data_IF_645142525092
#
_entry.id   IF_645142525092
#
_cell.length_a   1.000
_cell.length_b   1.000
_cell.length_c   1.000
_cell.angle_alpha   90.00
_cell.angle_beta   90.00
_cell.angle_gamma   90.00
#
_symmetry.space_group_name_H-M   'P 1'
#
loop_
_entity.id
_entity.type
_entity.pdbx_description
1 polymer ?
#
# COMPACT_ATOMS: atom_id res chain seq x y z
N UNK A 1 3.25 -15.19 -3.53
CA UNK A 1 1.88 -14.42 -4.43
C UNK A 1 1.23 -13.39 -4.59
N UNK A 2 1.67 -12.62 -6.20
CA UNK A 2 1.39 -11.24 -6.05
C UNK A 2 -0.20 -11.53 -6.81
N UNK A 3 -1.43 -9.85 -6.33
CA UNK A 3 -2.19 -9.43 -7.42
C UNK A 3 -2.17 -8.65 -7.04
N UNK A 4 -2.25 -7.82 -8.95
CA UNK A 4 -2.39 -6.23 -9.30
C UNK A 4 -3.47 -6.05 -9.97
N UNK A 5 -3.85 -4.85 -9.69
CA UNK A 5 -4.97 -3.83 -10.20
C UNK A 5 -4.90 -3.11 -11.14
N UNK A 6 -5.58 -2.77 -12.20
CA UNK A 6 -4.89 -1.72 -12.98
C UNK A 6 -6.26 -0.86 -13.08
N UNK A 7 -5.56 0.83 -13.02
CA UNK A 7 -6.59 2.19 -13.08
C UNK A 7 -7.48 2.36 -14.28
N UNK A 8 -8.23 2.51 -14.18
CA UNK A 8 -9.01 3.08 -15.70
C UNK A 8 -9.25 1.94 -16.62
N UNK A 9 -9.49 0.60 -15.94
CA UNK A 9 -9.51 -0.61 -16.44
C UNK A 9 -10.45 -2.16 -15.76
N UNK A 10 -10.86 -2.49 -16.56
CA UNK A 10 -11.06 -4.20 -15.56
C UNK A 10 -10.12 -4.69 -15.53
N UNK A 11 -8.85 -4.75 -15.43
CA UNK A 11 -7.77 -5.59 -15.60
C UNK A 11 -7.30 -5.98 -14.13
N UNK A 12 -7.12 -7.16 -13.59
CA UNK A 12 -6.48 -7.38 -12.54
C UNK A 12 -5.37 -8.31 -13.19
N UNK A 13 -4.36 -8.88 -12.56
CA UNK A 13 -3.44 -9.91 -12.84
C UNK A 13 -3.09 -10.49 -11.73
N UNK A 14 -2.64 -12.01 -11.88
CA UNK A 14 -2.34 -12.74 -10.54
C UNK A 14 -1.06 -13.12 -11.13
N UNK A 15 0.06 -13.17 -9.76
CA UNK A 15 1.02 -14.50 -9.91
C UNK A 15 1.72 -14.79 -9.12
N UNK A 16 2.24 -16.11 -9.28
CA UNK A 16 2.15 -17.33 -8.18
C UNK A 16 3.71 -16.78 -7.29
N UNK A 17 4.68 -15.89 -8.29
CA UNK A 17 6.47 -15.80 -7.69
C UNK A 17 6.63 -14.57 -8.01
N UNK A 18 5.96 -13.37 -9.24
CA UNK A 18 6.13 -12.44 -9.64
C UNK A 18 6.83 -12.55 -11.10
N UNK A 19 6.77 -13.39 -11.63
CA UNK A 19 7.79 -14.16 -13.12
C UNK A 19 6.57 -14.52 -14.22
N UNK A 20 6.03 -15.36 -13.66
CA UNK A 20 4.63 -15.49 -14.78
C UNK A 20 3.16 -14.42 -14.11
N UNK A 21 2.57 -13.81 -15.06
CA UNK A 21 1.19 -13.45 -15.01
C UNK A 21 -0.29 -13.80 -15.57
N UNK A 22 -1.00 -14.03 -15.16
CA UNK A 22 -1.97 -14.32 -16.07
C UNK A 22 -3.31 -13.51 -15.12
N UNK A 23 -3.45 -13.03 -16.46
CA UNK A 23 -4.66 -11.83 -16.40
C UNK A 23 -6.15 -12.25 -16.05
N UNK A 24 -6.85 -11.36 -15.92
CA UNK A 24 -8.67 -11.50 -15.00
C UNK A 24 -9.33 -10.40 -15.44
N UNK A 25 -10.63 -10.43 -15.60
CA UNK A 25 -11.45 -9.51 -15.25
C UNK A 25 -11.57 -9.02 -13.94
N UNK A 26 -11.60 -8.09 -13.71
CA UNK A 26 -11.99 -6.81 -13.11
C UNK A 26 -13.85 -6.83 -13.28
N UNK A 27 -14.84 -6.92 -12.47
CA UNK A 27 -16.56 -6.79 -12.74
C UNK A 27 -16.51 -5.42 -13.22
N UNK A 28 -15.74 -4.35 -13.26
CA UNK A 28 -16.37 -3.16 -13.58
C UNK A 28 -14.93 -2.48 -14.39
N UNK A 29 -15.28 -1.48 -15.19
CA UNK A 29 -14.20 -0.82 -15.59
C UNK A 29 -14.33 0.35 -14.60
N UNK A 30 -13.27 0.63 -13.79
CA UNK A 30 -12.92 1.61 -13.06
C UNK A 30 -11.57 2.33 -11.95
N UNK A 31 -11.61 3.06 -11.79
CA UNK A 31 -10.44 3.57 -11.48
C UNK A 31 -9.72 2.87 -9.99
N UNK A 32 -9.56 1.55 -10.24
CA UNK A 32 -8.80 0.87 -9.25
C UNK A 32 -7.58 1.57 -8.59
N UNK A 33 -7.65 2.12 -7.17
CA UNK A 33 -6.70 2.59 -6.53
C UNK A 33 -5.57 1.91 -5.73
N UNK A 34 -6.33 0.90 -5.32
CA UNK A 34 -5.64 0.18 -4.13
C UNK A 34 -6.23 -1.54 -3.67
N UNK A 35 -5.86 -2.07 -2.91
CA UNK A 35 -5.80 -3.38 -3.05
C UNK A 35 -5.54 -4.24 -1.70
N UNK A 36 -6.24 -4.78 -0.81
CA UNK A 36 -5.74 -5.36 0.68
C UNK A 36 -6.06 -6.66 0.61
N UNK A 37 -5.05 -7.48 1.26
CA UNK A 37 -5.66 -8.96 1.76
C UNK A 37 -5.59 -9.29 3.39
N UNK A 38 -7.22 -9.84 3.36
CA UNK A 38 -7.55 -10.27 4.82
C UNK A 38 -6.98 -11.15 5.42
N UNK A 39 -6.23 -12.18 5.23
CA UNK A 39 -5.86 -13.56 4.93
C UNK A 39 -7.19 -14.77 4.39
N UNK A 40 -8.29 -14.24 4.31
CA UNK A 40 -9.63 -14.96 3.56
C UNK A 40 -9.52 -14.48 1.78
N UNK A 41 -10.02 -13.32 1.99
CA UNK A 41 -10.37 -12.24 0.36
C UNK A 41 -8.75 -11.12 0.08
N UNK A 42 -9.26 -10.92 -0.89
CA UNK A 42 -8.56 -9.53 -1.37
C UNK A 42 -9.75 -8.70 -1.51
N UNK A 43 -9.50 -7.09 -1.27
CA UNK A 43 -10.68 -6.27 -1.43
C UNK A 43 -9.75 -5.10 -2.05
N UNK A 44 -10.17 -5.06 -3.23
CA UNK A 44 -9.98 -3.94 -3.86
C UNK A 44 -11.10 -2.69 -4.02
N UNK A 45 -10.32 -1.02 -4.02
CA UNK A 45 -11.46 -0.51 -4.17
C UNK A 45 -11.24 0.95 -4.89
N UNK A 46 -11.96 1.54 -5.65
CA UNK A 46 -11.63 2.58 -6.57
C UNK A 46 -12.21 3.97 -6.23
N UNK A 47 -11.42 4.59 -7.13
CA UNK A 47 -11.68 5.99 -6.87
C UNK A 47 -12.80 6.64 -7.80
N UNK A 48 -13.45 7.50 -7.41
CA UNK A 48 -14.60 8.39 -7.80
C UNK A 48 -15.77 7.81 -8.32
N UNK A 49 -16.30 6.84 -7.33
CA UNK A 49 -17.32 5.91 -7.33
C UNK A 49 -17.38 5.14 -5.71
N UNK A 50 -18.55 4.39 -5.70
CA UNK A 50 -19.52 3.33 -5.22
C UNK A 50 -18.97 2.25 -4.96
N UNK A 51 -17.86 1.82 -5.87
CA UNK A 51 -17.08 0.81 -6.28
C UNK A 51 -15.72 0.19 -5.70
N UNK A 52 -16.66 -1.43 -5.00
CA UNK A 52 -15.31 -1.88 -4.70
C UNK A 52 -15.38 -3.74 -5.20
N UNK A 53 -14.66 -4.22 -4.90
CA UNK A 53 -14.56 -5.81 -5.30
C UNK A 53 -13.79 -7.00 -4.25
N UNK A 54 -14.10 -8.04 -4.56
CA UNK A 54 -13.53 -9.14 -3.32
C UNK A 54 -13.42 -10.04 -4.13
N UNK A 55 -12.37 -10.64 -3.96
CA UNK A 55 -11.77 -11.80 -4.77
C UNK A 55 -11.29 -12.99 -3.64
N UNK A 56 -11.64 -14.45 -3.83
CA UNK A 56 -10.96 -15.04 -2.80
C UNK A 56 -9.26 -15.82 -3.45
N UNK A 57 -9.05 -15.50 -4.21
CA UNK A 57 -8.14 -16.08 -5.26
C UNK A 57 -6.94 -14.84 -6.04
N UNK A 58 -7.66 -14.06 -6.44
CA UNK A 58 -7.29 -12.74 -7.34
C UNK A 58 -7.85 -12.82 -8.60
N UNK A 59 -8.98 -14.05 -9.02
CA UNK A 59 -8.83 -14.51 -10.07
C UNK A 59 -10.69 -13.97 -10.14
N UNK A 60 -11.20 -14.39 -9.58
CA UNK A 60 -12.50 -14.39 -9.44
C UNK A 60 -12.81 -13.25 -9.16
N UNK A 61 -13.52 -12.22 -9.63
CA UNK A 61 -14.02 -10.90 -9.03
C UNK A 61 -15.27 -10.74 -8.25
N UNK A 62 -15.93 -10.06 -7.53
CA UNK A 62 -17.42 -10.08 -7.33
C UNK A 62 -17.14 -8.34 -6.99
N UNK A 63 -18.35 -7.63 -8.02
CA UNK A 63 -18.05 -6.17 -7.69
C UNK A 63 -19.26 -6.32 -6.05
N UNK A 64 -18.52 -5.12 -5.44
CA UNK A 64 -19.42 -4.54 -4.16
C UNK A 64 -19.66 -3.01 -4.16
N UNK A 65 -20.49 -2.64 -2.68
CA UNK A 65 -20.66 -1.46 -2.87
C UNK A 65 -20.16 -0.86 -1.80
N UNK A 66 -19.47 0.43 -1.91
CA UNK A 66 -19.46 1.32 -1.02
C UNK A 66 -20.09 2.04 -0.59
N UNK A 67 -20.59 2.65 0.46
CA UNK A 67 -22.19 3.74 0.94
C UNK A 67 -22.20 4.55 0.74
N UNK A 68 -20.51 5.48 0.18
CA UNK A 68 -20.76 6.90 -0.64
C UNK A 68 -19.32 7.05 -1.37
N UNK A 69 -20.03 7.85 -2.29
CA UNK A 69 -18.64 8.12 -3.53
C UNK A 69 -18.12 8.92 -3.25
N UNK A 70 -16.98 8.54 -3.00
CA UNK A 70 -15.55 9.03 -2.41
C UNK A 70 -14.67 8.90 -4.17
N UNK A 71 -13.38 9.74 -3.63
CA UNK A 71 -11.79 9.23 -4.29
C UNK A 71 -11.19 8.14 -3.02
N UNK A 72 -11.94 7.09 -3.10
CA UNK A 72 -11.20 5.94 -1.82
C UNK A 72 -9.37 6.22 -2.80
N UNK A 73 -8.71 6.15 -1.81
CA UNK A 73 -7.42 6.13 -2.35
C UNK A 73 -6.39 5.17 -1.60
N UNK A 74 -6.72 4.60 -0.79
CA UNK A 74 -6.17 3.56 0.55
C UNK A 74 -6.86 2.37 0.89
N UNK A 75 -6.53 1.09 1.39
CA UNK A 75 -7.43 0.15 1.93
C UNK A 75 -6.04 -0.70 2.75
N UNK A 76 -6.62 -1.08 3.97
CA UNK A 76 -5.60 -1.98 4.87
C UNK A 76 -6.48 -2.33 6.13
N UNK A 77 -5.95 -3.56 6.28
CA UNK A 77 -6.55 -4.87 6.91
C UNK A 77 -5.90 -4.81 8.43
N UNK A 78 -6.39 -4.80 9.38
CA UNK A 78 -6.14 -4.78 10.56
C UNK A 78 -6.10 -6.18 11.71
N UNK A 79 -6.89 -7.36 10.84
CA UNK A 79 -6.52 -8.68 11.85
C UNK A 79 -8.39 -8.42 11.50
N UNK A 80 -9.17 -7.68 11.52
CA UNK A 80 -10.47 -7.84 11.94
C UNK A 80 -11.43 -6.64 10.80
N UNK A 81 -11.12 -5.61 10.52
CA UNK A 81 -11.84 -4.99 9.78
C UNK A 81 -10.61 -4.40 8.52
N UNK A 82 -11.48 -4.54 7.37
CA UNK A 82 -10.86 -4.29 6.04
C UNK A 82 -10.97 -2.33 6.71
N UNK A 83 -10.10 -0.94 6.78
CA UNK A 83 -10.57 0.16 6.58
C UNK A 83 -9.99 0.87 5.42
N UNK A 84 -10.89 1.31 4.87
CA UNK A 84 -10.58 2.32 3.31
C UNK A 84 -10.69 4.17 3.31
N UNK A 85 -10.18 4.91 2.98
CA UNK A 85 -9.56 6.54 3.37
C UNK A 85 -10.45 7.02 2.35
N UNK A 86 -10.83 8.10 2.04
CA UNK A 86 -11.17 8.94 1.18
C UNK A 86 -10.37 10.24 0.59
N UNK A 87 -9.50 10.45 -0.39
CA UNK A 87 -8.58 11.29 -0.38
C UNK A 87 -9.23 12.51 -0.40
N UNK A 88 -9.09 13.59 0.17
CA UNK A 88 -9.89 14.88 -0.44
C UNK A 88 -11.12 15.14 0.28
N UNK A 89 -11.42 14.63 1.30
CA UNK A 89 -12.48 14.13 2.39
C UNK A 89 -11.93 13.69 3.87
N UNK A 90 -13.12 13.67 5.10
CA UNK A 90 -12.54 13.60 6.26
C UNK A 90 -13.88 12.19 6.16
N UNK A 91 -13.65 11.59 5.40
CA UNK A 91 -14.63 10.35 5.31
C UNK A 91 -13.48 9.00 5.45
N UNK A 92 -13.88 8.01 5.99
CA UNK A 92 -12.86 6.71 6.37
C UNK A 92 -14.38 5.72 5.95
N UNK A 93 -14.34 4.59 5.65
CA UNK A 93 -15.15 3.01 6.17
C UNK A 93 -14.49 1.68 6.60
N UNK A 94 -15.20 1.05 6.94
CA UNK A 94 -14.97 0.13 7.86
C UNK A 94 -15.39 -0.89 7.13
N UNK A 95 -14.86 -2.29 6.99
CA UNK A 95 -16.24 -3.49 6.36
C UNK A 95 -15.04 -4.92 7.07
N UNK A 96 -16.36 -5.50 8.17
CA UNK A 96 -15.03 -6.84 8.34
C UNK A 96 -15.20 -7.91 7.43
N UNK A 97 -15.79 -7.99 6.35
CA UNK A 97 -15.92 -8.81 5.27
C UNK A 97 -15.48 -8.19 3.60
N UNK A 98 -15.42 -7.19 3.16
CA UNK A 98 -15.05 -6.43 2.63
C UNK A 98 -16.82 -6.47 1.67
N UNK A 99 -18.22 -6.71 1.84
CA UNK A 99 -18.82 -6.53 1.67
C UNK A 99 -19.97 -5.46 2.02
N UNK A 100 -19.94 -5.65 3.13
CA UNK A 100 -21.02 -4.45 4.07
C UNK A 100 -20.21 -3.76 4.67
N UNK A 101 -20.11 -2.65 4.06
CA UNK A 101 -19.53 -1.62 4.37
C UNK A 101 -19.84 -0.29 5.41
N UNK A 102 -19.72 0.67 6.63
CA UNK A 102 -19.77 1.55 7.24
C UNK A 102 -19.23 2.68 6.94
N UNK A 103 -19.78 3.71 6.75
CA UNK A 103 -19.00 5.01 6.66
C UNK A 103 -18.84 5.86 8.04
N UNK A 104 -17.76 6.34 7.78
CA UNK A 104 -17.20 7.55 9.19
C UNK A 104 -16.60 8.23 8.56
N UNK A 105 -17.21 9.64 8.82
CA UNK A 105 -16.74 11.50 8.74
C UNK A 105 -16.11 11.38 9.82
N UNK A 106 -15.16 10.81 9.90
CA UNK A 106 -14.05 11.31 11.56
C UNK A 106 -12.94 11.85 10.94
N UNK A 107 -12.39 11.26 10.00
CA UNK A 107 -11.25 11.75 9.70
C UNK A 107 -10.64 13.21 10.32
N UNK A 108 -10.09 13.89 10.97
CA UNK A 108 -9.36 15.22 11.57
C UNK A 108 -10.13 16.44 10.58
N UNK A 109 -9.48 16.10 9.57
CA UNK A 109 -9.72 17.43 8.23
C UNK A 109 -10.28 16.50 6.60
N UNK A 110 -10.89 17.50 6.03
CA UNK A 110 -10.29 16.73 4.53
C UNK A 110 -9.19 17.63 3.87
N UNK A 111 -8.65 16.16 3.86
CA UNK A 111 -7.12 16.54 3.16
C UNK A 111 -6.83 15.63 2.23
N UNK A 112 -5.54 15.99 1.38
CA UNK A 112 -5.20 14.96 0.58
C UNK A 112 -4.51 13.50 0.96
N UNK A 113 -5.74 12.52 1.91
CA UNK A 113 -5.40 11.43 2.35
C UNK A 113 -4.45 10.47 1.73
N UNK A 114 -3.30 9.75 1.86
CA UNK A 114 -2.50 9.20 0.76
C UNK A 114 -2.29 8.08 1.61
N UNK A 115 -0.61 7.31 1.43
CA UNK A 115 -1.01 5.80 2.03
C UNK A 115 -0.70 5.94 3.44
N UNK A 116 -1.62 4.50 3.71
CA UNK A 116 -1.93 3.90 5.29
C UNK A 116 -1.13 2.54 5.83
N UNK A 117 -1.33 2.35 6.84
CA UNK A 117 -0.78 1.00 7.66
C UNK A 117 -1.03 1.01 8.93
N UNK A 118 -0.95 0.08 9.77
CA UNK A 118 -1.57 -0.53 10.71
C UNK A 118 -0.35 -1.47 11.37
N UNK A 119 -0.05 -1.06 12.50
CA UNK A 119 1.13 -1.30 13.15
C UNK A 119 0.89 -2.61 14.51
N UNK A 120 -0.23 -2.89 14.44
CA UNK A 120 -1.03 -4.04 15.54
C UNK A 120 -2.09 -3.63 16.24
N UNK A 121 -2.05 -2.19 16.01
CA UNK A 121 -2.78 -1.31 17.41
C UNK A 121 -3.73 -0.03 16.79
N UNK A 122 -2.57 0.77 15.75
CA UNK A 122 -3.87 1.79 15.36
C UNK A 122 -3.03 1.46 14.20
N UNK A 123 -3.92 1.91 13.02
CA UNK A 123 -3.72 2.87 11.62
C UNK A 123 -3.02 4.04 11.97
N UNK A 124 -2.57 4.06 10.95
CA UNK A 124 -1.42 5.30 10.54
C UNK A 124 -1.74 5.81 9.65
N UNK A 125 -2.06 7.18 9.24
CA UNK A 125 -2.57 7.84 7.49
C UNK A 125 -2.03 8.73 7.40
N UNK A 126 -0.91 9.34 6.86
CA UNK A 126 -0.66 10.62 6.16
C UNK A 126 -1.02 11.57 5.04
N UNK A 127 -1.27 12.66 5.03
CA UNK A 127 -1.49 13.67 4.82
C UNK A 127 -0.49 14.37 3.72
N UNK A 128 -1.25 14.30 2.08
CA UNK A 128 0.34 15.30 1.61
C UNK A 128 0.03 16.56 1.88
N UNK A 129 1.51 16.96 1.38
CA UNK A 129 1.25 18.67 1.14
C UNK A 129 0.71 19.37 2.32
N UNK A 130 0.94 18.36 3.68
CA UNK A 130 0.88 19.00 5.07
C UNK A 130 1.89 18.23 5.88
N UNK A 131 1.36 18.73 7.48
CA UNK A 131 1.96 18.13 8.25
C UNK A 131 1.11 17.50 9.14
N UNK A 132 -0.25 16.54 8.94
CA UNK A 132 -1.16 16.37 9.30
C UNK A 132 -1.24 14.74 8.88
N UNK A 133 -0.91 14.25 10.01
CA UNK A 133 -1.31 12.65 9.95
C UNK A 133 -2.42 12.41 11.10
N UNK A 134 -2.87 11.37 10.70
CA UNK A 134 -3.76 10.62 11.55
C UNK A 134 -3.84 9.16 12.66
N UNK A 135 -4.23 8.89 13.15
CA UNK A 135 -4.22 7.30 13.97
C UNK A 135 -5.43 7.51 14.26
N UNK A 136 -5.88 5.86 14.25
CA UNK A 136 -7.27 5.46 14.65
C UNK A 136 -7.06 3.70 15.10
N UNK A 137 -7.53 3.21 16.06
CA UNK A 137 -7.53 2.24 16.69
C UNK A 137 -8.37 1.02 16.33
N UNK A 138 -9.57 1.94 15.43
CA UNK A 138 -10.43 0.79 14.79
C UNK A 138 -10.74 1.64 13.54
N UNK A 139 -10.62 2.44 12.60
CA UNK A 139 -10.63 2.77 12.20
C UNK A 139 -12.28 3.67 11.78
N UNK A 140 -12.72 3.92 12.86
CA UNK A 140 -13.99 4.44 13.36
C UNK A 140 -13.33 5.65 13.22
N UNK A 141 -12.60 6.13 15.28
CA UNK A 141 -12.28 7.17 15.76
C UNK A 141 -11.07 7.97 15.34
N UNK A 142 -10.57 8.80 14.86
CA UNK A 142 -9.50 9.37 14.36
C UNK A 142 -9.11 10.49 14.86
N UNK A 143 -7.72 10.37 15.74
CA UNK A 143 -6.59 11.49 16.52
C UNK A 143 -5.66 12.30 15.34
N UNK A 144 -5.85 13.38 15.13
CA UNK A 144 -4.97 14.33 14.32
C UNK A 144 -3.45 14.22 15.29
N UNK A 145 -2.44 14.00 14.37
CA UNK A 145 -0.94 13.53 14.85
C UNK A 145 -0.28 14.86 14.07
N UNK A 146 0.87 15.42 14.17
CA UNK A 146 1.74 16.10 13.56
C UNK A 146 2.86 15.49 13.14
N UNK A 147 3.39 15.65 11.79
CA UNK A 147 4.84 15.03 11.41
C UNK A 147 5.14 16.44 10.48
N UNK A 148 6.24 16.19 10.36
CA UNK A 148 7.04 17.07 9.55
C UNK A 148 6.28 17.56 8.19
N UNK A 149 6.23 18.70 7.37
CA UNK A 149 5.86 19.34 6.97
C UNK A 149 6.40 19.07 5.56
N UNK A 150 5.85 17.74 4.18
CA UNK A 150 5.96 17.46 3.54
C UNK A 150 4.85 17.02 2.36
N UNK A 151 5.19 16.58 0.92
CA UNK A 151 4.53 16.22 0.01
C UNK A 151 4.17 14.28 0.17
N UNK A 152 3.88 14.13 1.48
CA UNK A 152 3.49 13.01 2.29
C UNK A 152 2.88 11.96 0.91
N UNK A 153 3.54 10.77 0.30
CA UNK A 153 2.91 9.81 -0.29
C UNK A 153 2.39 8.22 0.34
N UNK A 154 3.31 7.67 1.09
CA UNK A 154 2.76 6.49 1.83
C UNK A 154 3.50 6.53 3.21
N UNK A 155 3.08 5.29 3.87
CA UNK A 155 3.87 4.86 4.80
C UNK A 155 3.66 3.25 5.36
N UNK A 156 4.62 2.95 5.83
CA UNK A 156 4.59 1.36 6.19
C UNK A 156 5.35 1.42 7.74
N UNK A 157 4.67 -0.06 8.01
CA UNK A 157 5.54 -0.53 9.52
C UNK A 157 6.47 -1.85 9.32
N UNK A 158 7.73 -1.62 10.56
CA UNK A 158 8.36 -2.68 10.04
C UNK A 158 8.46 -3.31 11.56
N UNK A 159 7.19 -3.52 12.23
CA UNK A 159 7.29 -3.97 13.52
C UNK A 159 7.62 -3.51 14.58
N UNK A 160 8.50 -2.41 14.36
CA UNK A 160 8.76 -1.58 15.48
C UNK A 160 8.81 0.34 15.58
N UNK A 161 8.90 0.37 14.63
CA UNK A 161 8.31 2.00 13.38
C UNK A 161 7.11 2.04 12.38
N UNK A 162 6.17 3.11 12.30
CA UNK A 162 6.10 3.47 10.91
C UNK A 162 7.44 4.49 10.28
N UNK A 163 7.51 3.87 8.83
CA UNK A 163 8.14 4.95 8.30
C UNK A 163 7.52 5.55 7.21
N UNK A 164 7.22 6.65 6.91
CA UNK A 164 6.53 7.53 5.80
C UNK A 164 7.89 8.24 5.00
N UNK A 165 6.83 7.96 3.63
CA UNK A 165 8.14 8.80 2.41
C UNK A 165 7.08 9.64 1.93
N UNK A 166 8.10 10.67 1.38
CA UNK A 166 7.83 12.35 0.41
C UNK A 166 8.77 12.03 -0.47
N UNK A 167 8.10 12.94 -1.69
CA UNK A 167 9.07 13.72 -2.07
C UNK A 167 9.72 14.13 -2.04
N UNK A 168 11.14 13.84 -3.04
CA UNK A 168 12.39 14.60 -2.70
C UNK A 168 13.38 13.61 -1.84
N UNK A 169 14.17 14.54 -0.59
CA UNK A 169 14.69 13.82 0.01
C UNK A 169 14.35 13.61 1.47
N UNK A 170 12.64 14.08 1.54
CA UNK A 170 12.07 13.39 3.01
C UNK A 170 11.53 12.08 3.14
N UNK A 171 11.95 11.98 4.66
CA UNK A 171 11.45 10.55 5.02
C UNK A 171 10.88 11.30 6.61
N UNK A 172 9.80 10.46 7.48
CA UNK A 172 9.90 10.48 8.67
C UNK A 172 9.49 9.06 9.17
N UNK A 173 10.36 8.70 10.51
CA UNK A 173 9.66 7.57 11.56
C UNK A 173 9.44 7.89 12.40
N UNK A 174 8.36 7.25 12.95
CA UNK A 174 7.62 6.79 14.36
C UNK A 174 7.06 5.66 14.90
N UNK A 175 7.21 5.52 16.12
CA UNK A 175 6.98 4.24 16.81
C UNK A 175 6.00 4.06 17.40
N UNK A 176 5.08 5.54 17.24
CA UNK A 176 3.89 5.03 17.64
C UNK A 176 2.08 5.42 16.61
N UNK A 177 3.14 6.25 15.90
CA UNK A 177 2.43 7.14 14.95
C UNK A 177 2.25 8.79 15.49
N UNK A 178 2.43 9.03 16.60
CA UNK A 178 1.95 10.20 17.30
C UNK A 178 3.24 10.96 17.08
N UNK A 179 4.66 10.50 17.82
CA UNK A 179 5.82 11.39 17.74
C UNK A 179 6.97 11.31 16.25
N UNK A 180 6.77 11.82 15.80
CA UNK A 180 7.75 11.93 14.51
C UNK A 180 8.82 12.67 14.27
N UNK A 181 10.25 11.63 14.25
CA UNK A 181 11.29 12.48 13.82
C UNK A 181 11.56 12.43 11.83
N UNK A 182 11.75 13.15 11.69
CA UNK A 182 12.65 14.01 9.89
C UNK A 182 13.62 12.32 9.79
N UNK A 183 13.81 11.80 8.96
CA UNK A 183 15.11 11.45 8.06
C UNK A 183 15.09 11.73 6.80
N UNK A 184 15.97 11.32 6.41
CA UNK A 184 16.99 11.70 4.99
C UNK A 184 16.80 10.27 3.81
N UNK A 185 15.98 10.63 2.93
CA UNK A 185 16.23 9.61 1.56
C UNK A 185 17.42 9.95 0.96
N UNK A 186 17.91 8.91 -0.05
CA UNK A 186 19.46 8.88 -0.12
C UNK A 186 19.76 9.76 -1.34
N UNK A 187 18.07 10.06 -2.16
CA UNK A 187 18.31 10.49 -3.61
C UNK A 187 16.78 11.80 -3.43
N UNK A 188 17.19 13.26 -4.33
CA UNK A 188 16.24 13.77 -4.31
C UNK A 188 15.29 13.05 -5.97
N UNK A 189 14.06 12.24 -5.48
CA UNK A 189 13.33 11.40 -6.36
C UNK A 189 12.34 11.71 -6.02
N UNK A 190 11.16 11.63 -6.89
CA UNK A 190 9.48 11.16 -6.94
C UNK A 190 9.46 9.75 -6.69
N UNK A 191 9.48 9.61 -5.00
CA UNK A 191 9.45 8.39 -4.57
C UNK A 191 7.88 7.79 -4.96
N UNK A 192 7.13 6.77 -5.04
CA UNK A 192 5.81 6.12 -5.30
C UNK A 192 5.70 5.38 -3.83
N UNK A 193 6.58 4.39 -3.60
CA UNK A 193 5.45 3.37 -2.70
C UNK A 193 6.76 3.09 -1.73
N UNK A 194 6.40 2.22 -0.54
CA UNK A 194 7.13 1.60 0.46
C UNK A 194 6.52 0.55 0.61
N UNK A 195 7.41 -0.53 0.97
CA UNK A 195 7.28 -1.99 1.17
C UNK A 195 8.05 -2.58 2.42
N UNK A 196 7.39 -3.40 3.38
CA UNK A 196 8.64 -3.85 4.14
C UNK A 196 8.47 -5.45 4.23
N UNK A 197 9.54 -5.80 4.20
CA UNK A 197 10.00 -7.43 3.50
C UNK A 197 10.03 -8.45 5.22
N UNK A 198 10.18 -7.86 6.61
CA UNK A 198 10.72 -8.46 7.79
C UNK A 198 11.66 -8.28 8.13
N UNK A 199 12.72 -7.99 6.96
CA UNK A 199 13.67 -7.13 7.21
C UNK A 199 14.45 -5.69 6.50
N UNK A 200 14.31 -5.25 5.67
CA UNK A 200 14.32 -4.38 5.28
C UNK A 200 12.97 -3.28 4.22
N UNK A 201 12.90 -2.25 4.98
CA UNK A 201 12.19 -1.10 3.74
C UNK A 201 13.16 -1.26 2.21
N UNK A 202 11.97 -0.86 1.68
CA UNK A 202 12.22 -0.85 0.25
C UNK A 202 11.56 0.10 -0.59
N UNK A 203 11.90 1.55 -0.77
CA UNK A 203 11.11 2.22 -1.66
C UNK A 203 11.63 2.05 -3.63
N UNK A 204 10.44 2.40 -3.99
CA UNK A 204 10.37 3.31 -5.44
C UNK A 204 10.59 4.43 -6.00
N UNK A 205 10.97 4.53 -6.95
CA UNK A 205 10.91 5.98 -7.73
C UNK A 205 10.03 5.48 -8.76
N UNK A 206 8.99 7.08 -9.01
CA UNK A 206 8.80 7.03 -10.55
C UNK A 206 9.42 8.23 -11.18
N UNK A 207 9.80 7.18 -12.76
CA UNK A 207 10.04 8.41 -13.29
C UNK A 207 11.74 8.12 -12.99
N UNK A 208 12.14 7.17 -12.77
CA UNK A 208 13.72 7.10 -12.56
C UNK A 208 13.89 5.26 -12.83
N UNK A 209 14.97 4.92 -12.59
CA UNK A 209 15.61 3.57 -12.25
C UNK A 209 16.13 3.85 -10.52
N UNK A 210 15.79 4.56 -10.02
CA UNK A 210 16.32 4.20 -8.82
C UNK A 210 15.10 3.49 -7.89
N UNK A 211 15.74 2.87 -6.70
CA UNK A 211 14.71 2.31 -5.27
C UNK A 211 15.89 2.46 -4.13
N UNK A 212 15.37 2.80 -2.97
CA UNK A 212 16.50 2.54 -1.94
C UNK A 212 16.19 1.50 -0.85
N UNK A 213 17.01 0.36 -0.25
CA UNK A 213 16.27 0.16 1.05
C UNK A 213 16.76 0.48 2.52
N UNK A 214 16.20 0.34 3.23
CA UNK A 214 17.18 0.89 4.59
C UNK A 214 16.45 -0.54 5.46
N UNK A 215 17.08 -1.12 7.00
CA UNK A 215 16.48 -2.15 7.38
C UNK A 215 15.63 -1.59 8.58
N UNK A 216 15.40 0.20 9.35
CA UNK A 216 15.25 1.20 10.25
C UNK A 216 14.45 2.55 9.53
N UNK A 217 14.62 2.45 8.57
CA UNK A 217 13.88 3.68 7.98
C UNK A 217 14.89 5.28 8.68
N UNK A 218 15.95 4.96 8.74
CA UNK A 218 16.98 6.11 9.27
C UNK A 218 17.94 5.86 8.22
N UNK A 219 18.72 4.87 8.14
CA UNK A 219 19.67 4.66 6.97
C UNK A 219 19.40 4.45 5.86
N UNK A 220 19.66 5.09 5.08
CA UNK A 220 19.15 4.20 3.52
C UNK A 220 20.45 4.05 2.16
N UNK A 221 20.10 3.14 1.71
CA UNK A 221 21.39 2.44 0.73
C UNK A 221 20.56 2.87 -0.95
N UNK A 222 20.94 3.31 -2.08
CA UNK A 222 20.61 3.44 -3.47
C UNK A 222 20.77 2.14 -3.85
N UNK A 223 19.77 1.75 -4.69
CA UNK A 223 19.50 0.49 -5.29
C UNK A 223 19.35 1.04 -6.75
N UNK A 224 19.15 -0.19 -7.51
CA UNK A 224 19.04 0.45 -9.07
C UNK A 224 17.83 -0.53 -9.73
N UNK A 225 16.73 -0.31 -10.13
CA UNK A 225 16.04 -0.63 -11.07
C UNK A 225 16.00 -1.15 -11.94
N UNK A 226 16.18 -2.31 -12.93
CA UNK A 226 16.08 -2.21 -14.28
C UNK A 226 16.17 -1.83 -15.63
N UNK A 227 14.77 -0.58 -15.30
CA UNK A 227 14.68 0.06 -16.26
C UNK A 227 14.39 2.04 -15.61
N UNK A 228 14.41 2.62 -16.45
CA UNK A 228 14.19 4.14 -15.80
C UNK A 228 12.77 4.26 -16.57
N UNK A 229 11.65 3.81 -16.08
CA UNK A 229 10.38 4.12 -16.31
C UNK A 229 9.61 4.57 -14.54
N UNK A 230 8.46 4.80 -14.69
CA UNK A 230 7.50 5.19 -13.97
C UNK A 230 7.37 3.80 -13.27
N UNK A 231 7.79 3.54 -12.30
CA UNK A 231 7.74 2.44 -11.49
C UNK A 231 6.90 3.13 -9.77
N UNK A 232 5.48 2.01 -9.92
CA UNK A 232 4.43 3.20 -9.10
C UNK A 232 4.42 2.55 -7.47
N UNK A 233 4.07 0.86 -7.77
CA UNK A 233 3.96 0.48 -6.65
C UNK A 233 5.35 -0.59 -6.25
N UNK A 234 5.04 -1.32 -4.68
CA UNK A 234 5.85 -2.26 -4.42
C UNK A 234 5.31 -2.82 -3.49
N UNK A 235 5.46 -4.18 -3.81
CA UNK A 235 4.94 -5.44 -2.29
C UNK A 235 5.66 -6.57 -1.93
N UNK A 236 5.85 -6.77 -1.16
CA UNK A 236 6.15 -8.21 -0.56
C UNK A 236 5.52 -9.39 -0.38
N UNK A 237 5.70 -10.42 -0.75
CA UNK A 237 4.63 -11.15 -0.86
C UNK A 237 5.41 -12.40 0.44
N UNK A 238 6.29 -12.31 0.99
CA UNK A 238 6.73 -13.55 1.47
C UNK A 238 7.93 -13.79 1.51
N UNK A 239 8.47 -14.10 0.22
CA UNK A 239 9.72 -14.92 -0.70
C UNK A 239 10.43 -13.46 -1.75
N UNK A 240 9.54 -12.74 -2.05
CA UNK A 240 10.50 -11.53 -2.99
C UNK A 240 9.45 -9.95 -2.91
N UNK A 241 10.28 -9.08 -3.38
CA UNK A 241 9.23 -7.87 -3.43
C UNK A 241 8.92 -7.83 -4.79
N UNK A 242 7.99 -7.63 -5.19
CA UNK A 242 7.43 -7.05 -6.86
C UNK A 242 7.25 -5.69 -6.82
N UNK A 243 8.17 -4.78 -7.93
CA UNK A 243 7.23 -4.05 -8.33
C UNK A 243 6.96 -3.39 -9.25
N UNK A 244 6.07 -2.89 -10.04
CA UNK A 244 4.90 -2.50 -11.08
C UNK A 244 4.91 -1.34 -12.12
N UNK A 245 5.37 -1.14 -12.98
CA UNK A 245 5.33 0.48 -13.77
C UNK A 245 4.25 0.29 -14.35
N UNK A 246 3.63 1.75 -14.14
CA UNK A 246 2.61 2.17 -14.60
C UNK A 246 2.64 2.48 -16.27
N UNK A 247 1.70 2.24 -17.03
CA UNK A 247 1.81 2.56 -18.52
C UNK A 247 2.36 1.73 -19.08
N UNK A 248 2.59 0.35 -18.60
CA UNK A 248 3.74 -0.15 -19.17
C UNK A 248 3.44 -2.13 -19.40
N UNK A 249 4.09 -3.00 -19.61
CA UNK A 249 4.21 -4.32 -19.52
C UNK A 249 5.42 -4.48 -18.81
N UNK A 250 6.24 -3.83 -17.48
CA UNK A 250 7.20 -4.27 -16.83
C UNK A 250 6.73 -3.87 -15.79
N UNK A 251 7.32 -5.25 -15.24
CA UNK A 251 7.20 -4.93 -14.03
C UNK A 251 9.17 -5.78 -13.25
N UNK A 252 9.07 -5.76 -12.06
CA UNK A 252 10.43 -6.16 -11.87
C UNK A 252 10.34 -6.73 -9.89
N UNK A 253 10.99 -7.88 -9.85
CA UNK A 253 11.42 -9.01 -8.86
C UNK A 253 13.01 -9.25 -8.27
N UNK A 254 12.47 -8.61 -7.12
CA UNK A 254 13.89 -8.98 -5.99
C UNK A 254 13.60 -9.81 -4.30
N UNK A 255 14.65 -10.23 -4.42
CA UNK A 255 14.39 -11.55 -3.05
C UNK A 255 14.54 -10.43 -2.01
N UNK A 256 15.51 -9.56 -2.23
CA UNK A 256 15.96 -8.62 -0.93
C UNK A 256 16.08 -7.15 -1.31
N UNK A 257 15.44 -6.54 -1.77
CA UNK A 257 15.51 -5.28 -2.55
C UNK A 257 17.16 -4.96 -3.33
N UNK A 258 18.05 -5.84 -3.32
CA UNK A 258 19.43 -5.24 -4.03
C UNK A 258 19.40 -5.44 -5.48
N UNK A 259 18.59 -6.61 -5.62
CA UNK A 259 19.05 -6.93 -6.78
C UNK A 259 17.33 -7.25 -7.89
N UNK A 260 17.80 -6.42 -9.20
CA UNK A 260 16.02 -6.87 -9.15
C UNK A 260 16.19 -6.99 -10.94
N UNK A 261 15.40 -7.94 -11.00
CA UNK A 261 14.50 -8.73 -12.42
C UNK A 261 14.10 -8.32 -13.39
N UNK A 262 13.87 -7.69 -13.88
CA UNK A 262 13.22 -7.17 -15.42
C UNK A 262 12.09 -8.73 -15.37
N UNK A 263 10.37 -7.94 -15.01
CA UNK A 263 9.87 -9.32 -15.38
C UNK A 263 8.44 -8.61 -16.41
N UNK A 264 7.69 -9.06 -17.29
CA UNK A 264 6.89 -9.29 -18.14
C UNK A 264 5.02 -9.04 -17.60
N UNK A 265 4.63 -7.97 -17.12
CA UNK A 265 3.12 -8.13 -17.22
C UNK A 265 1.78 -8.43 -18.13
N UNK A 266 1.25 -9.32 -18.12
CA UNK A 266 0.32 -9.74 -19.16
C UNK A 266 -0.09 -8.28 -20.34
N UNK A 267 -0.38 -7.17 -19.71
CA UNK A 267 -1.09 -5.92 -20.68
C UNK A 267 -0.42 -4.92 -20.23
N UNK A 268 -0.14 -3.83 -21.39
CA UNK A 268 0.31 -2.79 -21.29
C UNK A 268 -0.97 -1.68 -20.78
N UNK A 269 -0.81 -1.12 -19.61
CA UNK A 269 -2.10 -0.25 -18.83
C UNK A 269 -1.72 -0.11 -17.27
N UNK A 270 -2.79 1.42 -17.39
CA UNK A 270 -2.07 1.58 -15.71
C UNK A 270 -2.22 0.83 -14.91
N UNK A 271 -1.19 0.41 -14.41
CA UNK A 271 -1.07 -0.61 -13.20
C UNK A 271 -1.01 0.34 -12.08
N UNK A 272 -1.99 -0.18 -11.30
CA UNK A 272 -2.36 0.79 -9.97
C UNK A 272 -1.53 0.25 -8.61
N UNK A 273 -2.32 -0.90 -8.31
CA UNK A 273 -1.58 -1.24 -6.93
C UNK A 273 -1.22 -2.82 -7.01
N UNK A 274 -0.19 -3.09 -6.63
CA UNK A 274 0.22 -4.67 -5.94
C UNK A 274 0.32 -5.30 -4.80
N UNK A 275 -0.72 -6.00 -4.43
CA UNK A 275 -0.51 -6.47 -2.92
C UNK A 275 0.45 -7.84 -3.34
N UNK A 276 1.21 -7.93 -2.07
CA UNK A 276 1.72 -9.53 -1.94
C UNK A 276 1.45 -10.40 -0.63
N UNK A 277 0.37 -11.66 -1.28
CA UNK A 277 -0.16 -12.83 -0.27
C UNK A 277 1.25 -13.48 -0.04
N UNK A 278 1.57 -13.98 0.97
CA UNK A 278 2.59 -14.81 1.50
C UNK A 278 2.37 -16.33 0.96
N UNK A 279 3.07 -16.86 0.53
CA UNK A 279 2.66 -18.31 0.02
C UNK A 279 2.59 -19.83 0.98
N UNK A 280 3.17 -19.57 1.84
CA UNK A 280 2.48 -20.15 3.25
C UNK A 280 2.90 -19.75 4.32
N UNK A 281 2.28 -18.69 5.34
CA UNK A 281 2.67 -18.95 6.72
C UNK A 281 1.31 -19.44 7.57
N UNK A 282 2.29 -20.54 7.95
CA UNK A 282 0.81 -21.12 9.30
C UNK A 282 1.14 -19.83 10.28
N UNK A 283 -0.45 -19.60 10.67
CA UNK A 283 -0.67 -18.48 11.05
C UNK A 283 0.02 -17.77 12.81
N UNK A 284 1.48 -18.36 12.52
CA UNK A 284 2.35 -18.27 13.47
C UNK A 284 3.36 -17.11 13.50
N UNK A 285 3.65 -16.72 12.00
CA UNK A 285 4.88 -15.77 11.72
C UNK A 285 4.70 -14.21 12.23
N UNK A 286 3.54 -13.78 12.23
CA UNK A 286 3.02 -12.43 11.82
C UNK A 286 3.06 -12.11 13.98
N UNK A 287 2.19 -13.03 14.60
CA UNK A 287 1.73 -12.68 15.79
C UNK A 287 3.00 -13.48 16.67
N UNK A 288 3.92 -12.31 16.60
CA UNK A 288 4.79 -13.03 17.92
C UNK A 288 4.49 -11.67 18.78
N UNK A 289 4.32 -11.07 19.57
CA UNK A 289 4.09 -11.68 20.93
C UNK A 289 2.51 -11.30 21.70
N UNK A 290 1.69 -12.36 22.24
CA UNK A 290 1.25 -11.96 23.45
C UNK A 290 0.86 -13.33 24.16
N UNK A 291 1.69 -13.91 24.22
CA UNK A 291 0.92 -14.70 26.10
C UNK A 291 2.26 -15.86 26.46
N UNK A 292 3.02 -14.98 27.31
CA UNK A 292 3.56 -15.77 28.48
C UNK A 292 2.97 -15.25 29.67
N UNK A 293 2.25 -16.14 30.48
CA UNK A 293 2.04 -15.86 31.99
C UNK A 293 2.15 -14.37 33.06
#
# INVERSE_FOLDING_TARGET
>A
MFVAVAFNSNIAATSPDGVTWTQWPLPATARWTDIEWSGAVFCAVASNGTIAATSPDGAVWTQRALPVSKAWNSIVWNGSVFCAIGTNSNTATTSPDGITWTQHDTLPTSLGWEGMAWNGSVFCVVGTNSNIAATSPDGVTWTQRTLPNAAWLDVAWNGSAFCAIANGTIAATSPDGVTWTQRTLPANESWSDIAWNGSVFCVTAAFSNVAATSPDGITWTLRTLPADINWWDVAWDGDAFCTIARSSTIAATSPDGITWTQRTLPASTLWEAVIGRPSFTPFWKNYRRCVEF
#
